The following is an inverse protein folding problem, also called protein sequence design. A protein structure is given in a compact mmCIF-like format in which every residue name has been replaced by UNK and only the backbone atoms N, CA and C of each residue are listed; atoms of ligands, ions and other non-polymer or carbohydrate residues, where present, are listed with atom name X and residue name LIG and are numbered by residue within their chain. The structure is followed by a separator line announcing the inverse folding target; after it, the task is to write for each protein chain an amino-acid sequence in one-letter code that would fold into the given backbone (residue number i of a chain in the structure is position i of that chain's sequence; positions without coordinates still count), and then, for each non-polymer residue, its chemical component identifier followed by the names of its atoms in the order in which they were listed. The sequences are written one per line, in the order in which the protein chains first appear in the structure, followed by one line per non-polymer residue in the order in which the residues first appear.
data_IF_143547244810
#
_entry.id   IF_143547244810
#
_cell.length_a   1.000
_cell.length_b   1.000
_cell.length_c   1.000
_cell.angle_alpha   90.00
_cell.angle_beta   90.00
_cell.angle_gamma   90.00
#
_symmetry.space_group_name_H-M   'P 1'
#
loop_
_entity.id
_entity.type
_entity.pdbx_description
1 polymer ?
#
# COMPACT_ATOMS: atom_id res chain seq x y z
N UNK A 1 46.36 4.72 31.37
CA UNK A 1 45.73 4.02 32.49
C UNK A 1 44.82 3.13 32.09
N UNK A 2 44.67 1.98 32.56
CA UNK A 2 44.27 0.58 31.95
C UNK A 2 42.56 0.99 31.72
N UNK A 3 42.15 0.62 31.05
CA UNK A 3 41.17 -0.74 30.67
C UNK A 3 39.58 -0.80 31.16
N UNK A 4 38.55 -0.82 30.25
CA UNK A 4 37.65 -2.09 30.26
C UNK A 4 37.10 -2.40 31.51
N UNK A 5 35.38 -2.31 32.01
CA UNK A 5 34.84 -3.24 31.74
C UNK A 5 32.83 -2.87 31.95
N UNK A 6 32.25 -3.69 30.74
CA UNK A 6 31.18 -3.85 31.35
C UNK A 6 30.49 -4.06 32.73
N UNK A 7 29.77 -4.04 33.06
CA UNK A 7 28.77 -4.94 33.66
C UNK A 7 27.31 -4.70 34.42
N UNK A 8 26.45 -5.79 33.41
CA UNK A 8 24.83 -5.87 33.99
C UNK A 8 24.57 -6.27 35.64
N UNK A 9 23.22 -6.19 36.09
CA UNK A 9 23.04 -7.27 36.78
C UNK A 9 22.11 -6.51 38.25
N UNK A 10 20.82 -6.78 38.25
CA UNK A 10 19.95 -7.49 39.27
C UNK A 10 19.89 -7.01 40.25
N UNK A 11 18.79 -7.22 41.76
CA UNK A 11 17.62 -7.52 41.66
C UNK A 11 17.29 -7.17 42.85
N UNK A 12 15.92 -7.33 43.43
CA UNK A 12 15.06 -7.65 44.72
C UNK A 12 15.13 -6.08 45.58
N UNK A 13 13.90 -5.39 45.51
CA UNK A 13 12.89 -6.23 46.42
C UNK A 13 13.36 -6.20 48.00
N UNK A 14 12.46 -4.75 49.14
CA UNK A 14 12.12 -5.30 49.63
C UNK A 14 11.92 -4.11 50.73
N UNK A 15 10.61 -3.40 51.27
CA UNK A 15 9.57 -3.24 52.69
C UNK A 15 10.73 -2.33 53.83
N UNK A 16 10.06 -1.30 53.57
CA UNK A 16 9.45 -1.18 54.84
C UNK A 16 9.16 0.55 55.05
N UNK A 17 7.53 0.28 55.43
CA UNK A 17 6.12 1.24 55.42
C UNK A 17 6.75 2.34 56.81
N UNK A 18 6.71 3.35 56.48
CA UNK A 18 6.86 4.62 57.91
C UNK A 18 5.47 5.24 57.33
N UNK A 19 4.45 4.88 58.34
CA UNK A 19 3.21 5.67 58.37
C UNK A 19 3.06 6.54 59.30
N UNK A 20 3.35 8.11 59.56
CA UNK A 20 2.89 8.95 60.18
C UNK A 20 1.60 8.92 60.39
N UNK A 21 1.25 8.79 61.69
CA UNK A 21 -0.13 9.07 62.63
C UNK A 21 -1.10 10.51 61.85
N UNK A 22 -2.30 9.82 61.69
CA UNK A 22 -3.25 10.87 62.09
C UNK A 22 -3.67 11.56 62.81
N UNK A 23 -4.46 12.62 62.49
CA UNK A 23 -5.37 13.43 63.44
C UNK A 23 -6.49 14.14 63.56
N UNK A 24 -7.46 13.99 63.80
CA UNK A 24 -8.87 13.83 63.25
C UNK A 24 -9.29 15.22 63.68
N UNK A 25 -10.41 15.21 62.30
CA UNK A 25 -11.46 16.52 62.39
C UNK A 25 -11.08 17.72 61.80
N UNK A 26 -11.82 18.39 61.16
CA UNK A 26 -13.21 18.73 60.92
C UNK A 26 -13.35 19.08 59.83
N UNK A 27 -14.81 18.91 59.45
CA UNK A 27 -16.05 18.89 58.17
C UNK A 27 -15.49 19.97 57.57
N UNK A 28 -15.59 20.02 55.97
CA UNK A 28 -15.99 20.42 54.92
C UNK A 28 -17.03 19.54 53.84
N UNK A 29 -18.38 19.82 53.33
CA UNK A 29 -19.01 19.48 52.55
C UNK A 29 -18.76 20.56 51.48
N UNK A 30 -18.23 19.22 50.36
CA UNK A 30 -17.73 20.62 49.19
C UNK A 30 -18.37 19.09 48.05
N UNK A 31 -19.45 18.85 47.16
CA UNK A 31 -19.60 17.59 46.11
C UNK A 31 -18.86 18.18 45.22
N UNK A 32 -18.45 17.16 44.38
CA UNK A 32 -17.97 16.90 43.46
C UNK A 32 -18.66 15.94 42.52
N UNK A 33 -20.13 16.01 41.66
CA UNK A 33 -20.29 14.88 41.25
C UNK A 33 -19.15 14.86 40.09
N UNK A 34 -19.11 13.44 39.68
CA UNK A 34 -17.68 12.73 38.69
C UNK A 34 -18.73 12.26 37.48
N UNK A 35 -19.28 13.62 36.92
CA UNK A 35 -20.25 12.75 35.58
C UNK A 35 -19.05 12.13 34.72
N UNK A 36 -19.56 10.93 34.63
CA UNK A 36 -18.89 10.00 33.29
C UNK A 36 -19.65 10.60 32.51
N UNK A 37 -18.97 10.95 31.24
CA UNK A 37 -19.07 11.39 29.71
C UNK A 37 -18.02 10.83 29.15
N UNK A 38 -17.48 9.59 29.33
CA UNK A 38 -17.11 8.74 27.92
C UNK A 38 -17.67 8.65 26.41
N UNK A 39 -17.28 10.15 25.94
CA UNK A 39 -17.73 10.51 24.53
C UNK A 39 -16.84 9.43 23.66
N UNK A 40 -17.91 8.63 23.33
CA UNK A 40 -17.11 7.91 21.85
C UNK A 40 -16.80 8.23 20.68
N UNK A 41 -15.64 8.51 20.70
CA UNK A 41 -15.30 8.92 19.44
C UNK A 41 -14.81 7.91 18.34
N UNK A 42 -16.13 7.34 17.73
CA UNK A 42 -15.71 6.80 16.70
C UNK A 42 -14.20 7.31 15.97
N UNK A 43 -13.59 6.64 15.66
CA UNK A 43 -12.35 6.70 14.95
C UNK A 43 -13.05 6.18 13.40
N UNK A 44 -13.07 7.16 12.39
CA UNK A 44 -13.60 6.70 11.40
C UNK A 44 -12.14 6.44 10.85
N UNK A 45 -11.26 5.14 10.53
CA UNK A 45 -9.86 5.04 9.69
C UNK A 45 -10.51 4.69 8.47
N UNK A 46 -10.22 5.60 7.33
CA UNK A 46 -10.45 5.56 6.36
C UNK A 46 -8.72 4.99 5.74
N UNK A 47 -8.69 4.21 5.42
CA UNK A 47 -7.51 2.96 4.98
C UNK A 47 -7.62 3.31 3.65
N UNK A 48 -6.17 4.47 3.47
CA UNK A 48 -5.97 4.46 2.00
C UNK A 48 -5.74 2.94 1.47
N UNK A 49 -6.53 2.14 0.58
CA UNK A 49 -6.50 0.67 -0.02
C UNK A 49 -5.53 1.45 -1.15
N UNK A 50 -4.23 0.95 -0.60
CA UNK A 50 -3.10 0.63 -1.63
C UNK A 50 -3.01 -0.51 -2.70
N UNK A 51 -3.42 -0.34 -4.27
CA UNK A 51 -3.50 -1.51 -4.78
C UNK A 51 -2.16 -2.92 -4.56
N UNK A 52 -2.36 -3.72 -4.23
CA UNK A 52 -0.97 -4.59 -4.14
C UNK A 52 -0.36 -4.92 -4.96
N UNK A 53 0.99 -5.53 -5.30
CA UNK A 53 1.25 -5.61 -6.39
C UNK A 53 0.72 -7.13 -7.18
N UNK A 54 0.93 -6.78 -8.85
CA UNK A 54 0.31 -7.53 -9.62
C UNK A 54 1.01 -9.17 -9.49
N UNK A 55 0.57 -10.20 -9.38
CA UNK A 55 0.62 -11.46 -9.26
C UNK A 55 0.74 -12.86 -10.39
N UNK A 56 0.26 -11.80 -11.59
CA UNK A 56 0.15 -12.59 -12.63
C UNK A 56 1.29 -13.24 -13.66
N UNK A 57 2.43 -12.72 -13.46
CA UNK A 57 3.91 -12.88 -13.94
C UNK A 57 4.43 -14.26 -13.47
N UNK A 58 4.16 -14.76 -12.19
CA UNK A 58 4.15 -16.27 -11.81
C UNK A 58 3.64 -17.46 -12.45
N UNK A 59 2.27 -17.00 -13.43
CA UNK A 59 1.96 -17.74 -13.72
C UNK A 59 1.14 -17.99 -15.17
N UNK A 60 1.25 -16.70 -15.60
CA UNK A 60 1.43 -16.50 -17.09
C UNK A 60 2.63 -16.01 -17.91
N UNK A 61 2.61 -16.62 -19.01
CA UNK A 61 3.49 -16.17 -20.36
C UNK A 61 3.17 -15.27 -21.68
N UNK A 62 4.14 -15.39 -21.97
CA UNK A 62 4.09 -14.66 -23.30
C UNK A 62 3.27 -12.93 -23.30
N UNK A 63 3.93 -12.24 -22.15
CA UNK A 63 3.40 -11.19 -21.45
C UNK A 63 3.55 -10.05 -22.51
N UNK A 64 2.56 -9.06 -23.31
CA UNK A 64 2.78 -8.01 -24.02
C UNK A 64 1.54 -6.80 -23.70
N UNK A 65 1.84 -6.01 -23.74
CA UNK A 65 0.99 -4.82 -23.72
C UNK A 65 0.98 -4.05 -24.85
N UNK A 66 -0.36 -3.82 -26.05
CA UNK A 66 -0.42 -3.31 -26.74
C UNK A 66 -0.05 -1.77 -26.67
N UNK A 67 -0.01 -0.40 -27.80
CA UNK A 67 0.16 0.58 -27.83
C UNK A 67 -0.99 1.57 -27.19
N UNK A 68 -2.28 0.92 -26.55
CA UNK A 68 -3.17 1.39 -26.06
C UNK A 68 -2.92 1.10 -24.10
N UNK A 69 -3.87 0.31 -23.81
CA UNK A 69 -3.12 -0.06 -22.15
C UNK A 69 -3.85 -1.76 -22.44
N UNK A 70 -3.96 -2.13 -23.22
CA UNK A 70 -4.58 -3.38 -22.81
C UNK A 70 -3.50 -4.72 -23.05
N UNK A 71 -3.18 -5.18 -21.61
CA UNK A 71 -2.02 -6.16 -21.55
C UNK A 71 -2.73 -7.83 -21.65
N UNK A 72 -1.57 -8.21 -22.37
CA UNK A 72 -2.63 -9.52 -23.21
C UNK A 72 -1.53 -10.60 -22.41
N UNK A 73 -1.93 -11.87 -22.61
CA UNK A 73 -1.15 -12.90 -22.18
C UNK A 73 -1.77 -14.16 -22.20
N UNK A 74 -0.47 -15.11 -21.91
CA UNK A 74 -1.24 -16.89 -21.67
C UNK A 74 -1.07 -17.40 -20.23
N UNK A 75 -2.22 -17.57 -19.70
CA UNK A 75 -2.03 -17.80 -18.06
C UNK A 75 -2.55 -19.18 -17.75
N UNK A 76 -2.22 -19.41 -16.53
CA UNK A 76 -2.23 -21.07 -16.54
C UNK A 76 -3.34 -20.97 -15.62
N UNK A 77 -4.38 -22.14 -16.41
CA UNK A 77 -5.57 -22.76 -15.72
C UNK A 77 -5.50 -23.98 -14.44
N UNK A 78 -6.16 -23.96 -13.71
CA UNK A 78 -5.94 -24.98 -12.64
C UNK A 78 -5.48 -26.62 -13.42
N UNK A 79 -6.57 -26.60 -14.68
CA UNK A 79 -6.17 -28.11 -15.45
C UNK A 79 -4.87 -27.73 -15.70
N UNK A 80 -3.76 -26.79 -15.88
CA UNK A 80 -2.75 -26.80 -16.23
C UNK A 80 -2.55 -26.62 -17.76
N UNK A 81 -3.80 -26.86 -18.50
CA UNK A 81 -3.66 -25.54 -19.88
C UNK A 81 -3.23 -24.23 -19.88
N UNK A 82 -3.20 -23.44 -20.79
CA UNK A 82 -3.15 -22.23 -20.88
C UNK A 82 -3.92 -21.39 -21.51
N UNK A 83 -4.54 -20.65 -21.24
CA UNK A 83 -6.03 -19.70 -21.94
C UNK A 83 -5.06 -18.16 -22.58
N UNK A 84 -5.84 -18.20 -23.15
CA UNK A 84 -5.28 -16.50 -23.84
C UNK A 84 -6.36 -15.49 -23.21
N UNK A 85 -5.47 -14.82 -22.97
CA UNK A 85 -6.38 -13.55 -21.82
C UNK A 85 -5.86 -12.08 -22.08
N UNK A 86 -6.63 -11.19 -21.93
CA UNK A 86 -6.24 -9.76 -21.72
C UNK A 86 -7.08 -8.78 -20.80
N UNK A 87 -6.65 -7.60 -20.30
CA UNK A 87 -7.08 -7.53 -19.29
C UNK A 87 -6.58 -5.38 -19.54
N UNK A 88 -7.67 -4.89 -19.31
CA UNK A 88 -7.40 -3.45 -19.27
C UNK A 88 -6.35 -2.64 -18.57
N UNK A 89 -5.72 -2.11 -17.95
CA UNK A 89 -4.68 -1.54 -16.88
C UNK A 89 -5.04 0.11 -16.67
N UNK A 90 -5.62 -0.01 -15.51
CA UNK A 90 -6.08 1.38 -15.41
C UNK A 90 -5.59 1.99 -14.41
N UNK A 91 -5.95 3.62 -14.36
CA UNK A 91 -5.30 4.63 -13.57
C UNK A 91 -3.90 4.98 -13.34
N UNK A 92 -3.38 4.52 -14.70
CA UNK A 92 -1.66 5.52 -15.03
C UNK A 92 -1.86 6.32 -15.71
N UNK A 93 -1.61 7.38 -15.47
CA UNK A 93 -1.13 8.66 -15.94
C UNK A 93 0.56 9.26 -16.53
N UNK A 94 0.61 9.94 -17.23
CA UNK A 94 1.89 10.62 -17.48
C UNK A 94 1.35 11.92 -16.90
N UNK A 95 2.57 12.02 -15.92
CA UNK A 95 2.54 13.37 -15.29
C UNK A 95 3.50 14.35 -15.43
N UNK A 96 4.44 15.42 -16.51
CA UNK A 96 5.51 15.68 -17.37
C UNK A 96 6.56 14.87 -16.86
N UNK A 97 6.04 13.34 -17.74
CA UNK A 97 7.26 12.53 -18.29
C UNK A 97 7.51 11.47 -17.37
N UNK A 98 6.83 11.42 -16.24
CA UNK A 98 6.60 10.38 -15.31
C UNK A 98 5.33 9.41 -15.24
N UNK A 99 4.98 8.38 -15.29
CA UNK A 99 3.89 7.15 -14.94
C UNK A 99 4.12 7.89 -13.73
N UNK A 100 2.85 7.51 -13.31
CA UNK A 100 2.24 7.80 -12.00
C UNK A 100 0.66 6.98 -11.87
N UNK A 101 0.30 6.97 -10.57
CA UNK A 101 -1.22 6.60 -10.67
C UNK A 101 -1.74 7.88 -10.31
N UNK A 102 -3.25 7.89 -11.11
CA UNK A 102 -4.02 9.28 -11.11
C UNK A 102 -4.64 9.04 -9.78
N UNK A 103 -5.89 9.87 -8.84
CA UNK A 103 -6.45 10.21 -7.82
C UNK A 103 -7.47 8.77 -8.05
N UNK A 104 -8.10 8.41 -9.57
CA UNK A 104 -9.37 7.30 -9.32
C UNK A 104 -8.47 6.37 -10.11
N UNK A 105 -8.38 5.07 -9.32
CA UNK A 105 -7.57 3.81 -10.12
C UNK A 105 -8.77 3.47 -10.90
N UNK A 106 -9.81 3.27 -11.17
CA UNK A 106 -10.80 2.79 -12.10
C UNK A 106 -11.12 3.62 -13.29
N UNK A 107 -10.36 4.23 -13.45
CA UNK A 107 -10.38 5.14 -14.26
C UNK A 107 -9.59 4.55 -15.99
N UNK A 108 -9.68 5.04 -16.82
CA UNK A 108 -9.16 4.47 -18.34
C UNK A 108 -7.47 5.02 -18.00
N UNK A 109 -6.30 4.31 -18.26
CA UNK A 109 -5.04 4.91 -18.47
C UNK A 109 -4.74 5.97 -19.16
N UNK A 110 -4.19 6.99 -19.28
CA UNK A 110 -3.97 7.99 -20.31
C UNK A 110 -2.55 8.73 -20.70
N UNK A 111 -2.45 7.15 -20.00
CA UNK A 111 -0.56 7.55 -20.51
C UNK A 111 -0.10 7.38 -22.02
N UNK A 112 -0.88 6.49 -22.55
CA UNK A 112 -0.54 6.25 -24.40
C UNK A 112 -0.83 7.60 -24.94
N UNK A 113 -1.53 7.96 -24.52
CA UNK A 113 -1.76 9.55 -25.49
C UNK A 113 -0.55 10.19 -25.88
N UNK A 114 0.28 10.19 -24.86
CA UNK A 114 1.79 11.13 -24.66
C UNK A 114 3.27 10.35 -24.68
N UNK A 115 2.88 9.04 -24.85
CA UNK A 115 4.08 8.74 -24.19
C UNK A 115 3.83 7.48 -25.48
N UNK A 116 5.22 6.82 -25.83
CA UNK A 116 5.59 5.65 -26.49
C UNK A 116 6.58 4.37 -26.26
N UNK A 117 7.05 3.76 -27.44
CA UNK A 117 7.93 2.54 -26.89
C UNK A 117 7.02 1.96 -25.55
N UNK A 118 5.74 2.04 -25.65
CA UNK A 118 5.44 1.09 -24.20
C UNK A 118 5.29 -0.37 -24.36
N UNK A 119 6.00 -0.72 -23.18
CA UNK A 119 6.57 -2.10 -23.28
C UNK A 119 6.05 -2.80 -21.78
N UNK A 120 6.01 -4.02 -21.58
CA UNK A 120 6.03 -4.51 -20.10
C UNK A 120 6.90 -5.53 -20.11
N UNK A 121 7.74 -5.77 -18.96
CA UNK A 121 8.23 -6.94 -18.13
C UNK A 121 8.10 -7.26 -16.72
N UNK A 122 8.14 -8.64 -17.14
CA UNK A 122 7.00 -9.13 -15.79
C UNK A 122 5.58 -7.91 -15.19
N UNK A 123 5.68 -7.52 -14.32
CA UNK A 123 4.61 -6.75 -14.30
C UNK A 123 4.98 -5.25 -14.05
N UNK A 124 6.35 -4.98 -14.76
CA UNK A 124 6.68 -3.40 -14.72
C UNK A 124 6.51 -2.46 -16.52
N UNK A 125 5.96 -1.82 -16.28
CA UNK A 125 5.33 -0.79 -17.42
C UNK A 125 6.41 -0.35 -17.71
N UNK A 126 7.18 -0.23 -18.68
CA UNK A 126 8.03 0.57 -19.19
C UNK A 126 7.60 1.67 -20.19
N UNK A 127 8.12 3.13 -20.55
CA UNK A 127 7.07 4.18 -21.72
C UNK A 127 8.63 4.96 -21.67
N UNK A 128 8.76 5.84 -23.26
CA UNK A 128 9.22 7.13 -23.15
C UNK A 128 8.17 8.08 -23.20
N UNK A 129 7.67 8.78 -21.88
CA UNK A 129 6.79 9.88 -22.10
C UNK A 129 7.43 11.44 -22.09
N UNK A 130 6.55 11.85 -22.88
CA UNK A 130 6.52 13.72 -23.31
C UNK A 130 6.18 14.35 -21.92
N UNK A 131 7.15 15.35 -21.11
CA UNK A 131 7.14 16.30 -20.10
C UNK A 131 6.38 17.56 -20.92
N UNK A 132 6.13 18.59 -20.32
CA UNK A 132 5.10 19.74 -20.73
C UNK A 132 6.10 20.13 -21.46
N UNK A 133 7.20 20.69 -21.36
CA UNK A 133 8.43 21.24 -22.15
C UNK A 133 8.34 20.52 -23.68
N UNK A 134 8.12 20.01 -24.07
CA UNK A 134 7.69 18.62 -25.05
C UNK A 134 9.57 18.06 -25.63
N UNK A 135 9.96 17.72 -24.36
CA UNK A 135 11.09 16.80 -24.42
C UNK A 135 9.81 15.56 -24.01
N UNK A 136 10.93 14.34 -23.90
CA UNK A 136 10.93 13.36 -23.42
C UNK A 136 11.61 12.20 -22.72
N UNK A 137 11.08 11.43 -21.87
CA UNK A 137 11.75 10.61 -20.68
C UNK A 137 11.46 9.25 -20.65
N UNK A 138 12.46 8.78 -20.35
CA UNK A 138 12.10 6.66 -20.05
C UNK A 138 11.83 6.92 -18.64
N UNK A 139 10.60 6.21 -18.43
CA UNK A 139 10.02 5.81 -17.30
C UNK A 139 9.59 4.58 -16.95
N UNK A 140 9.35 3.91 -16.02
CA UNK A 140 8.29 3.13 -15.25
C UNK A 140 7.71 3.16 -14.01
N UNK A 141 6.84 1.98 -14.01
CA UNK A 141 5.81 1.88 -12.66
C UNK A 141 5.42 0.60 -12.22
N UNK A 142 5.21 -0.22 -11.83
CA UNK A 142 4.61 -1.30 -11.13
C UNK A 142 3.07 -1.12 -11.65
N UNK A 143 2.83 -2.22 -12.33
CA UNK A 143 1.27 -2.66 -12.25
C UNK A 143 0.69 -3.53 -10.95
N UNK A 144 -0.21 -2.81 -10.40
CA UNK A 144 -0.80 -3.05 -9.29
C UNK A 144 -2.10 -3.70 -9.78
N UNK A 145 -2.53 -4.87 -8.44
CA UNK A 145 -3.37 -5.25 -8.59
C UNK A 145 -3.89 -6.44 -9.26
N UNK A 146 -3.49 -6.96 -10.64
CA UNK A 146 -4.00 -7.52 -11.34
C UNK A 146 -3.33 -9.47 -11.06
N UNK A 147 -3.85 -10.50 -11.22
CA UNK A 147 -3.44 -11.94 -10.67
C UNK A 147 -4.35 -12.63 -12.30
N UNK A 148 -3.94 -13.65 -12.09
CA UNK A 148 -4.41 -15.08 -12.40
C UNK A 148 -5.53 -15.41 -12.61
N UNK A 149 -6.68 -15.02 -12.43
CA UNK A 149 -7.69 -16.23 -12.17
C UNK A 149 -8.62 -16.72 -12.87
N UNK A 150 -7.64 -18.17 -12.85
CA UNK A 150 -7.87 -19.71 -13.70
C UNK A 150 -7.66 -19.50 -15.04
N UNK A 151 -6.41 -19.04 -15.76
CA UNK A 151 -6.60 -18.54 -16.68
C UNK A 151 -7.09 -17.36 -17.25
N UNK A 152 -7.61 -16.65 -16.53
CA UNK A 152 -7.83 -15.47 -16.88
C UNK A 152 -7.52 -14.28 -15.88
N UNK A 153 -7.14 -13.29 -16.93
CA UNK A 153 -6.13 -12.04 -16.19
C UNK A 153 -7.56 -11.56 -15.51
N UNK A 154 -7.75 -10.82 -14.15
CA UNK A 154 -8.36 -10.00 -13.74
C UNK A 154 -7.85 -9.22 -12.24
N UNK A 155 -8.69 -8.48 -11.99
CA UNK A 155 -7.92 -7.34 -10.70
C UNK A 155 -8.59 -8.54 -9.51
N UNK A 156 -7.37 -8.22 -8.21
CA UNK A 156 -7.90 -9.59 -7.23
C UNK A 156 -8.70 -8.26 -6.43
N UNK A 157 -9.15 -7.28 -6.23
CA UNK A 157 -10.06 -6.67 -5.54
C UNK A 157 -11.12 -5.38 -6.44
N UNK A 158 -12.16 -5.63 -7.03
CA UNK A 158 -13.25 -4.94 -7.43
C UNK A 158 -13.07 -3.63 -7.42
N UNK A 159 -12.96 -2.46 -8.15
CA UNK A 159 -13.29 -0.84 -8.11
C UNK A 159 -14.88 -0.77 -7.73
#
# INVERSE_FOLDING_TARGET
MRNSTLQAIFLERDIMLFMPTVKPLARFMALAVCSGAFTLMSALTVSAQWLPESTYPHSCTDIEIDTADTLRARCLQINGSLNRTSIQILGIENVNGQLRYGRDLSQRSNYPDSCRRISVVGATLMARCQRTNGSSTDTWILIRGIENQNGSLGYQYGF
#
